data_IF_930673262067
#
_entry.id   IF_930673262067
#
_cell.length_a   1.000
_cell.length_b   1.000
_cell.length_c   1.000
_cell.angle_alpha   90.00
_cell.angle_beta   90.00
_cell.angle_gamma   90.00
#
_symmetry.space_group_name_H-M   'P 1'
#
loop_
_entity.id
_entity.type
_entity.pdbx_description
1 polymer ?
#
# COMPACT_ATOMS: atom_id res chain seq x y z
N UNK A 1 17.56 -21.78 6.51
CA UNK A 1 16.51 -21.68 5.95
C UNK A 1 16.76 -20.22 5.26
N UNK A 2 16.76 -20.04 3.90
CA UNK A 2 16.79 -18.53 3.17
C UNK A 2 15.31 -17.79 3.75
N UNK A 3 15.81 -16.48 4.22
CA UNK A 3 15.08 -15.54 4.92
C UNK A 3 14.31 -15.60 3.38
N UNK A 4 12.88 -15.84 3.38
CA UNK A 4 11.94 -15.52 2.06
C UNK A 4 11.93 -13.79 2.15
N UNK A 5 12.56 -13.11 0.65
CA UNK A 5 12.83 -11.31 1.48
C UNK A 5 11.66 -11.52 1.38
N UNK A 6 10.98 -10.44 2.30
CA UNK A 6 9.69 -10.16 2.53
C UNK A 6 9.97 -8.61 2.36
N UNK A 7 8.75 -8.40 0.82
CA UNK A 7 8.77 -7.40 0.21
C UNK A 7 8.09 -6.23 0.92
N UNK A 8 8.29 -4.93 1.31
CA UNK A 8 7.85 -3.58 1.65
C UNK A 8 7.11 -3.11 0.58
N UNK A 9 5.95 -2.85 0.54
CA UNK A 9 5.27 -1.70 -0.30
C UNK A 9 4.48 -0.72 0.33
N UNK A 10 4.96 0.23 -0.45
CA UNK A 10 3.76 1.99 -0.35
C UNK A 10 2.65 1.80 -0.61
N UNK A 11 1.52 1.79 0.14
CA UNK A 11 0.11 1.81 -0.69
C UNK A 11 -0.46 2.99 -0.22
N UNK A 12 -1.15 3.89 -1.22
CA UNK A 12 -1.77 5.05 -1.09
C UNK A 12 -3.54 4.61 -1.83
N UNK A 13 -4.54 4.89 -1.49
CA UNK A 13 -5.95 4.64 -1.61
C UNK A 13 -6.40 6.33 -1.77
N UNK A 14 -7.32 6.04 -3.07
CA UNK A 14 -8.50 7.61 -3.18
C UNK A 14 -9.61 7.27 -3.10
N UNK A 15 -10.64 7.81 -2.38
CA UNK A 15 -11.90 7.23 -2.46
C UNK A 15 -12.68 7.77 -3.54
N UNK A 16 -13.49 6.96 -4.58
CA UNK A 16 -14.18 7.31 -5.61
C UNK A 16 -15.48 8.01 -5.20
N UNK A 17 -15.28 9.15 -5.44
CA UNK A 17 -16.21 10.44 -5.53
C UNK A 17 -16.92 10.72 -7.05
N UNK A 18 -18.10 10.37 -7.15
CA UNK A 18 -18.26 10.30 -8.88
C UNK A 18 -19.89 10.51 -9.02
N UNK A 19 -20.61 10.73 -7.97
CA UNK A 19 -21.82 10.45 -8.35
C UNK A 19 -23.17 11.35 -7.28
N UNK A 20 -24.10 11.51 -7.20
CA UNK A 20 -24.75 12.53 -6.48
C UNK A 20 -24.41 12.44 -4.66
N UNK A 21 -24.24 13.09 -3.82
CA UNK A 21 -23.92 13.20 -2.60
C UNK A 21 -25.08 11.71 -1.97
N UNK A 22 -25.63 11.68 -2.40
CA UNK A 22 -26.33 10.53 -2.13
C UNK A 22 -26.10 9.38 -2.16
N UNK A 23 -25.62 8.97 -3.39
CA UNK A 23 -25.07 7.70 -4.07
C UNK A 23 -23.95 7.42 -3.36
N UNK A 24 -22.93 8.92 -2.91
CA UNK A 24 -21.32 8.87 -2.63
C UNK A 24 -21.79 8.00 -0.85
N UNK A 25 -22.65 9.07 0.01
CA UNK A 25 -23.32 8.48 1.09
C UNK A 25 -23.10 6.89 1.21
N UNK A 26 -24.34 6.27 0.33
CA UNK A 26 -24.68 4.98 -0.30
C UNK A 26 -23.48 4.15 -0.18
N UNK A 27 -22.63 4.31 -1.34
CA UNK A 27 -21.53 3.90 -1.72
C UNK A 27 -20.45 3.73 0.03
N UNK A 28 -20.31 4.80 0.43
CA UNK A 28 -19.38 5.09 2.20
C UNK A 28 -19.88 4.04 2.62
N UNK A 29 -21.18 4.40 3.15
CA UNK A 29 -21.71 3.45 4.39
C UNK A 29 -21.35 1.59 3.88
N UNK A 30 -21.33 1.15 2.15
CA UNK A 30 -21.46 -0.26 2.10
C UNK A 30 -19.94 -0.23 1.95
N UNK A 31 -18.71 0.14 1.95
CA UNK A 31 -17.31 0.25 2.33
C UNK A 31 -16.95 0.46 3.35
N UNK A 32 -17.24 1.00 4.80
CA UNK A 32 -17.38 0.81 5.93
C UNK A 32 -17.95 -0.48 6.32
N UNK A 33 -18.96 -0.87 6.00
CA UNK A 33 -19.35 -2.17 6.25
C UNK A 33 -18.82 -3.59 6.01
N UNK A 34 -17.71 -3.94 4.87
CA UNK A 34 -17.13 -4.57 4.29
C UNK A 34 -16.22 -4.22 5.18
N UNK A 35 -15.68 -3.13 5.27
CA UNK A 35 -14.48 -2.74 6.60
C UNK A 35 -14.64 -3.13 7.40
N UNK A 36 -15.41 -2.70 8.41
CA UNK A 36 -15.84 -3.78 9.35
C UNK A 36 -15.69 -4.85 9.46
N UNK A 37 -15.36 -6.12 8.39
CA UNK A 37 -15.56 -7.36 8.56
C UNK A 37 -13.78 -7.77 8.25
N UNK A 38 -13.41 -7.30 7.29
CA UNK A 38 -11.90 -7.24 7.27
C UNK A 38 -11.10 -7.47 8.37
N UNK A 39 -10.02 -8.23 8.01
CA UNK A 39 -8.96 -8.76 8.65
C UNK A 39 -7.94 -8.52 7.71
N UNK A 40 -6.53 -8.03 8.20
CA UNK A 40 -5.55 -8.49 7.18
C UNK A 40 -5.11 -10.26 6.86
N UNK A 41 -4.62 -10.58 5.57
CA UNK A 41 -4.16 -12.05 5.77
C UNK A 41 -2.55 -12.05 6.14
N UNK A 42 -2.90 -13.23 6.77
CA UNK A 42 -2.21 -13.38 7.90
C UNK A 42 -0.44 -13.69 7.68
N UNK A 43 0.02 -13.45 6.48
CA UNK A 43 1.01 -13.74 6.07
C UNK A 43 1.57 -12.02 5.43
N UNK A 44 0.82 -10.74 5.59
CA UNK A 44 0.62 -9.61 5.44
C UNK A 44 0.39 -8.86 6.78
N UNK A 45 1.86 -7.69 7.34
CA UNK A 45 1.87 -7.13 7.92
C UNK A 45 1.43 -5.34 7.34
N UNK A 46 0.67 -5.21 8.34
CA UNK A 46 0.78 -3.51 7.82
C UNK A 46 0.61 -2.54 9.40
N UNK A 47 2.64 -2.32 8.52
CA UNK A 47 2.78 -1.78 9.80
C UNK A 47 2.30 -0.08 9.65
N UNK A 48 2.25 0.72 9.04
CA UNK A 48 1.09 1.96 9.29
C UNK A 48 0.25 1.82 7.95
N UNK A 49 -1.16 2.57 8.69
CA UNK A 49 -2.52 2.34 8.10
C UNK A 49 -3.07 3.19 8.59
N UNK A 50 -3.58 4.22 7.97
CA UNK A 50 -3.69 6.00 8.13
C UNK A 50 -4.66 6.68 7.31
N UNK A 51 -5.53 7.26 7.50
CA UNK A 51 -6.33 8.27 6.58
C UNK A 51 -5.81 9.57 6.24
N UNK A 52 -6.60 10.02 5.33
CA UNK A 52 -6.08 11.43 4.99
C UNK A 52 -6.85 12.01 5.65
N UNK A 53 -6.20 13.50 6.19
CA UNK A 53 -7.62 14.59 7.00
C UNK A 53 -8.40 14.97 6.32
N UNK A 54 -8.36 14.58 4.57
CA UNK A 54 -8.98 15.54 3.55
C UNK A 54 -10.63 15.08 3.65
N UNK A 55 -10.19 13.39 3.85
CA UNK A 55 -11.10 12.31 3.98
C UNK A 55 -11.37 11.54 2.72
N UNK A 56 -10.26 12.06 1.79
CA UNK A 56 -10.25 11.19 0.61
C UNK A 56 -9.54 10.11 0.49
N UNK A 57 -9.17 9.71 1.35
CA UNK A 57 -8.14 7.97 1.39
C UNK A 57 -6.87 7.93 2.42
N UNK A 58 -6.20 7.42 1.80
CA UNK A 58 -5.17 7.31 2.76
C UNK A 58 -4.31 6.41 2.32
N UNK A 59 -2.74 5.83 3.87
CA UNK A 59 -1.82 5.34 3.55
C UNK A 59 -1.46 3.84 4.16
N UNK A 60 -0.67 3.00 3.50
CA UNK A 60 -0.28 2.22 4.24
C UNK A 60 0.80 1.34 4.33
N UNK A 61 1.56 1.60 4.85
CA UNK A 61 2.86 0.73 4.74
C UNK A 61 3.12 -0.65 5.06
N UNK A 62 2.98 -1.81 3.92
CA UNK A 62 2.41 -3.34 3.93
C UNK A 62 3.42 -3.88 3.79
N UNK A 63 3.87 -5.03 3.99
CA UNK A 63 4.81 -6.13 4.46
C UNK A 63 4.39 -7.92 4.28
N UNK A 64 5.05 -8.17 2.99
CA UNK A 64 4.42 -9.78 2.85
C UNK A 64 5.70 -10.24 1.85
N UNK A 65 5.38 -11.71 1.82
CA UNK A 65 6.78 -12.36 0.72
C UNK A 65 5.39 -12.63 -0.51
N UNK A 66 4.25 -12.44 -0.26
CA UNK A 66 3.56 -12.46 -1.82
C UNK A 66 2.52 -11.47 -1.98
N UNK A 67 3.13 -10.71 -3.06
CA UNK A 67 2.81 -9.38 -3.56
C UNK A 67 1.23 -9.64 -4.62
N UNK A 68 0.98 -11.04 -5.01
CA UNK A 68 -0.44 -11.07 -5.05
C UNK A 68 -1.48 -11.36 -4.08
N UNK A 69 -1.38 -11.03 -2.60
CA UNK A 69 -1.85 -10.76 -2.16
C UNK A 69 -2.43 -9.69 -1.99
N UNK A 70 -1.92 -8.36 -1.99
CA UNK A 70 -2.03 -7.20 -1.94
C UNK A 70 -3.12 -6.65 -3.20
N UNK A 71 -3.22 -7.53 -4.38
CA UNK A 71 -4.26 -7.42 -5.67
C UNK A 71 -5.57 -8.06 -5.02
N UNK A 72 -5.35 -9.12 -3.96
CA UNK A 72 -6.59 -9.68 -3.59
C UNK A 72 -7.15 -9.08 -2.99
N UNK A 73 -6.62 -8.26 -1.87
CA UNK A 73 -7.06 -7.36 -1.04
C UNK A 73 -7.81 -6.13 -1.65
N UNK A 74 -6.60 -5.46 -2.60
CA UNK A 74 -7.08 -4.10 -3.10
C UNK A 74 -8.87 -4.32 -3.75
N UNK A 75 -8.90 -5.63 -4.55
CA UNK A 75 -10.02 -6.01 -5.92
C UNK A 75 -11.17 -6.04 -4.75
N UNK A 76 -11.47 -6.21 -3.07
CA UNK A 76 -12.11 -6.59 -2.22
C UNK A 76 -12.82 -4.66 -1.95
N UNK A 77 -11.99 -3.77 -2.57
CA UNK A 77 -12.69 -2.35 -2.31
C UNK A 77 -12.64 -1.83 -3.27
N UNK A 78 -11.95 -2.15 -4.51
CA UNK A 78 -11.66 -1.65 -5.86
C UNK A 78 -12.74 -0.58 -6.34
N UNK A 79 -14.13 -1.04 -6.33
CA UNK A 79 -15.42 -0.16 -6.53
C UNK A 79 -15.68 1.32 -5.72
N UNK A 80 -14.97 0.94 -4.48
CA UNK A 80 -15.27 2.39 -3.97
C UNK A 80 -13.68 3.18 -3.85
N UNK A 81 -12.27 2.62 -4.17
CA UNK A 81 -10.94 3.05 -3.93
C UNK A 81 -10.40 3.00 -5.34
N UNK A 82 -9.58 3.91 -5.58
CA UNK A 82 -8.55 3.79 -6.60
C UNK A 82 -7.05 3.60 -6.12
N UNK A 83 -5.97 2.48 -6.40
CA UNK A 83 -5.15 2.49 -5.27
C UNK A 83 -3.73 2.71 -6.18
N UNK A 84 -2.57 2.87 -5.87
CA UNK A 84 -1.39 2.82 -6.05
C UNK A 84 -0.70 2.14 -4.78
N UNK A 85 0.55 1.51 -5.22
CA UNK A 85 1.12 0.33 -4.35
C UNK A 85 2.25 0.28 -5.27
N UNK A 86 3.73 1.16 -4.86
CA UNK A 86 5.01 0.86 -5.13
C UNK A 86 5.43 -0.18 -3.87
N UNK A 87 6.81 -1.39 -4.54
CA UNK A 87 7.91 -1.77 -3.89
C UNK A 87 8.85 -0.79 -3.64
N UNK A 88 9.37 -0.79 -2.08
CA UNK A 88 10.17 -0.11 -1.78
C UNK A 88 11.00 -0.70 -0.51
N UNK A 89 11.86 -0.01 -0.17
CA UNK A 89 12.95 -0.53 0.52
C UNK A 89 12.94 0.19 1.70
N UNK A 90 13.88 -0.12 2.84
CA UNK A 90 14.36 0.27 3.79
C UNK A 90 15.29 1.54 3.27
N UNK A 91 15.28 3.01 3.91
CA UNK A 91 16.60 4.32 3.48
C UNK A 91 17.36 3.42 3.89
N UNK A 92 18.27 2.81 5.09
CA UNK A 92 19.12 2.12 5.15
C UNK A 92 20.07 1.75 4.15
N UNK A 93 19.03 0.46 3.48
CA UNK A 93 19.42 -0.26 1.89
C UNK A 93 19.44 0.77 1.02
N UNK A 94 18.07 1.62 0.93
CA UNK A 94 18.39 2.90 -0.63
C UNK A 94 19.77 3.38 -0.37
N UNK A 95 20.24 4.20 0.51
CA UNK A 95 21.14 4.68 0.97
C UNK A 95 22.50 3.89 0.43
N UNK A 96 22.58 2.19 1.26
CA UNK A 96 23.95 1.73 0.83
C UNK A 96 23.49 1.36 -0.58
N UNK A 97 22.57 1.24 -1.68
CA UNK A 97 22.51 1.28 -2.68
C UNK A 97 23.35 2.52 -3.67
N UNK A 98 22.85 3.50 -3.04
CA UNK A 98 23.12 5.02 -3.50
C UNK A 98 25.26 5.09 -3.29
N UNK A 99 25.31 4.55 -2.50
CA UNK A 99 26.92 4.65 -1.64
C UNK A 99 27.53 4.01 -2.99
N UNK A 100 27.13 2.62 -3.33
CA UNK A 100 27.61 1.36 -3.91
C UNK A 100 27.75 2.53 -5.38
N UNK A 101 26.42 2.97 -5.81
CA UNK A 101 26.38 3.85 -7.16
C UNK A 101 27.63 5.03 -7.50
N UNK A 102 27.74 5.69 -5.69
CA UNK A 102 28.80 6.53 -6.43
C UNK A 102 30.07 5.68 -6.11
N UNK A 103 30.26 4.67 -5.74
CA UNK A 103 31.92 4.45 -5.65
C UNK A 103 31.83 3.74 -7.12
N UNK A 104 31.30 3.28 -7.87
CA UNK A 104 30.99 2.44 -9.15
C UNK A 104 31.45 3.83 -10.31
N UNK A 105 31.02 5.32 -9.65
CA UNK A 105 31.22 6.14 -10.50
C UNK A 105 32.82 6.48 -10.40
N UNK A 106 32.81 6.36 -9.18
CA UNK A 106 34.19 7.18 -8.92
C UNK A 106 35.27 5.86 -9.44
N UNK A 107 34.73 4.94 -9.78
CA UNK A 107 36.11 4.02 -9.99
C UNK A 107 36.90 4.05 -11.26
N UNK A 108 35.51 4.57 -12.06
CA UNK A 108 36.10 4.83 -13.54
C UNK A 108 36.41 6.14 -14.01
N UNK A 109 37.00 7.22 -13.42
CA UNK A 109 37.80 8.28 -13.24
C UNK A 109 38.32 9.02 -12.04
#
# INVERSE_FOLDING_TARGET
MRQEDLMKYAMTWTSRLGAAGKDNEEALRRALELFSKWQPPAGTTFHQFVGRVDGEGGFAIVETDNGTELLAETMKFSPFNSFQIHPVVDMDQWAQAAQQGIDYRNSIG
#
